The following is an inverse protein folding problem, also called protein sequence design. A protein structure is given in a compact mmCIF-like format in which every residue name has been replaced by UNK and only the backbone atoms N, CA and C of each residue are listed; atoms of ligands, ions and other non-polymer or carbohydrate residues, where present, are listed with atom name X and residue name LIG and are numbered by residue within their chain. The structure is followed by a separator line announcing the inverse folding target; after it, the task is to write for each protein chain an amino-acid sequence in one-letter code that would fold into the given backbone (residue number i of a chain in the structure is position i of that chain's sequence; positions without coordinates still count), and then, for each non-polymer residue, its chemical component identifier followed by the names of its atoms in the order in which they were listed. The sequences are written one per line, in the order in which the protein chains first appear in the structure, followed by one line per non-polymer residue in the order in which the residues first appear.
data_IF_970118380197
#
_entry.id   IF_970118380197
#
_cell.length_a   1.000
_cell.length_b   1.000
_cell.length_c   1.000
_cell.angle_alpha   90.00
_cell.angle_beta   90.00
_cell.angle_gamma   90.00
#
_symmetry.space_group_name_H-M   'P 1'
#
loop_
_entity.id
_entity.type
_entity.pdbx_description
1 polymer ?
#
# COMPACT_ATOMS: atom_id res chain seq x y z
N UNK A 1 16.84 16.73 2.57
CA UNK A 1 17.08 14.86 2.45
C UNK A 1 15.73 14.65 2.18
N UNK A 2 15.77 13.92 0.86
CA UNK A 2 14.07 12.88 0.61
C UNK A 2 14.30 11.57 1.14
N UNK A 3 13.41 11.65 2.11
CA UNK A 3 13.56 10.40 2.80
C UNK A 3 11.76 9.80 3.17
N UNK A 4 11.66 8.54 3.61
CA UNK A 4 10.25 8.20 3.69
C UNK A 4 10.76 7.10 4.50
N UNK A 5 9.97 6.86 5.66
CA UNK A 5 9.85 5.74 6.69
C UNK A 5 8.97 4.50 6.51
N UNK A 6 8.93 3.06 6.44
CA UNK A 6 7.71 2.21 6.30
C UNK A 6 7.56 1.17 7.74
N UNK A 7 6.40 1.16 8.14
CA UNK A 7 5.99 0.69 9.43
C UNK A 7 4.94 -0.45 9.41
N UNK A 8 5.28 -1.92 10.04
CA UNK A 8 3.93 -2.82 10.29
C UNK A 8 3.25 -2.30 11.21
N UNK A 9 1.97 -3.11 10.72
CA UNK A 9 1.23 -2.97 12.20
C UNK A 9 1.28 -3.88 12.58
N UNK A 10 1.71 -3.59 13.93
CA UNK A 10 1.78 -4.14 15.38
C UNK A 10 0.58 -5.33 15.77
N UNK A 11 1.21 -6.70 16.60
CA UNK A 11 0.15 -7.80 17.02
C UNK A 11 -0.46 -7.23 18.25
N UNK A 12 0.15 -5.90 19.21
CA UNK A 12 -0.57 -5.87 20.01
C UNK A 12 -0.34 -4.46 21.10
N UNK A 13 -0.94 -4.15 21.68
CA UNK A 13 -2.04 -2.40 21.76
C UNK A 13 -0.22 -1.37 22.62
N UNK A 14 0.54 -2.80 23.29
CA UNK A 14 1.76 -2.17 24.05
C UNK A 14 2.75 -1.94 22.77
N UNK A 15 3.01 -2.83 21.50
CA UNK A 15 3.77 -2.46 20.42
C UNK A 15 3.26 -1.42 19.69
N UNK A 16 2.18 -1.47 19.47
CA UNK A 16 1.25 -0.16 18.97
C UNK A 16 1.67 1.74 19.53
N UNK A 17 1.97 1.48 21.35
CA UNK A 17 2.16 2.31 21.93
C UNK A 17 4.13 2.81 21.45
N UNK A 18 5.08 1.44 21.32
CA UNK A 18 6.17 1.91 21.16
C UNK A 18 6.26 2.53 19.54
N UNK A 19 5.53 1.93 18.17
CA UNK A 19 5.53 2.23 17.78
C UNK A 19 4.85 3.86 17.41
N UNK A 20 4.32 4.41 17.93
CA UNK A 20 3.88 5.83 17.94
C UNK A 20 4.83 6.76 18.73
N UNK A 21 5.66 6.13 19.65
CA UNK A 21 6.70 7.12 20.03
C UNK A 21 8.21 6.74 19.24
N UNK A 22 8.22 5.67 18.39
CA UNK A 22 9.02 5.58 17.45
C UNK A 22 9.07 6.74 16.44
N UNK A 23 7.59 6.58 15.70
CA UNK A 23 7.56 7.73 14.74
C UNK A 23 7.41 9.05 15.27
N UNK A 24 7.25 9.21 16.67
CA UNK A 24 7.35 10.97 17.19
C UNK A 24 8.90 11.23 16.90
N UNK A 25 9.67 10.19 17.18
CA UNK A 25 11.73 10.31 17.37
C UNK A 25 12.24 10.29 15.66
N UNK A 26 11.34 10.11 14.97
CA UNK A 26 11.49 10.22 13.69
C UNK A 26 11.26 10.98 13.06
N UNK A 27 9.82 11.93 13.84
CA UNK A 27 10.05 13.28 12.90
C UNK A 27 10.58 14.52 12.74
N UNK A 28 11.86 14.34 13.75
CA UNK A 28 13.07 15.60 13.65
C UNK A 28 13.61 15.39 12.17
N UNK A 29 13.29 14.28 11.43
CA UNK A 29 14.12 13.94 10.74
C UNK A 29 12.90 14.84 9.09
N UNK A 30 12.09 15.12 9.34
CA UNK A 30 11.13 15.72 8.58
C UNK A 30 10.93 14.71 7.50
N UNK A 31 10.24 13.54 7.49
CA UNK A 31 10.44 12.88 6.41
C UNK A 31 9.12 13.48 5.65
N UNK A 32 9.06 12.92 4.22
CA UNK A 32 8.41 13.32 3.01
C UNK A 32 6.95 13.06 3.75
N UNK A 33 6.95 11.34 3.83
CA UNK A 33 5.21 10.51 3.87
C UNK A 33 6.18 9.62 5.02
N UNK A 34 5.65 8.68 5.76
CA UNK A 34 5.87 7.29 6.25
C UNK A 34 4.62 6.85 5.60
N UNK A 35 4.87 4.97 5.32
CA UNK A 35 4.14 4.08 5.01
C UNK A 35 3.53 3.20 6.11
N UNK A 36 2.44 2.51 5.86
CA UNK A 36 2.24 1.21 6.64
C UNK A 36 1.73 0.73 6.30
N UNK A 37 2.22 -0.95 6.36
CA UNK A 37 1.96 -1.92 5.42
C UNK A 37 0.74 -2.38 5.75
N UNK A 38 0.09 -3.25 4.76
CA UNK A 38 -1.13 -3.75 4.50
C UNK A 38 -0.66 -5.62 4.53
N UNK A 39 -1.41 -6.20 5.11
CA UNK A 39 -1.66 -7.99 5.28
C UNK A 39 -2.13 -7.99 4.01
N UNK A 40 -1.23 -9.10 3.71
CA UNK A 40 -1.82 -10.54 2.39
C UNK A 40 -3.05 -10.52 2.79
N UNK A 41 -4.59 -10.13 2.08
CA UNK A 41 -5.85 -10.42 2.11
C UNK A 41 -6.61 -9.59 2.68
N UNK A 42 -5.92 -9.04 3.24
CA UNK A 42 -6.53 -7.75 4.02
C UNK A 42 -6.36 -8.51 5.91
N UNK A 43 -5.77 -9.24 5.74
CA UNK A 43 -5.29 -10.01 7.51
C UNK A 43 -4.85 -8.92 8.46
N UNK A 44 -4.14 -7.54 8.53
CA UNK A 44 -3.95 -6.63 8.74
C UNK A 44 -5.19 -5.23 8.99
N UNK A 45 -5.76 -5.61 8.09
CA UNK A 45 -7.30 -4.61 7.41
C UNK A 45 -7.00 -3.43 8.93
N UNK A 46 -7.72 -3.79 9.61
CA UNK A 46 -7.99 -2.96 10.90
C UNK A 46 -6.98 -2.69 11.73
N UNK A 47 -5.87 -3.26 11.59
CA UNK A 47 -4.54 -2.40 12.63
C UNK A 47 -3.83 -1.32 11.75
N UNK A 48 -3.61 -1.42 10.62
CA UNK A 48 -3.22 -0.56 9.23
C UNK A 48 -4.29 0.38 9.70
N UNK A 49 -5.42 0.34 9.42
CA UNK A 49 -6.18 1.34 9.13
C UNK A 49 -6.26 2.39 10.39
N UNK A 50 -6.38 1.34 11.29
CA UNK A 50 -6.19 2.56 13.56
C UNK A 50 -4.73 3.32 13.11
N UNK A 51 -3.88 2.60 12.74
CA UNK A 51 -2.51 3.11 12.67
C UNK A 51 -2.02 4.24 11.54
N UNK A 52 -2.46 4.41 10.44
CA UNK A 52 -3.00 5.25 9.49
C UNK A 52 -3.64 6.89 9.89
N UNK A 53 -4.77 6.28 10.60
CA UNK A 53 -5.82 7.08 11.54
C UNK A 53 -5.22 8.18 12.32
N UNK A 54 -4.29 7.21 12.72
CA UNK A 54 -3.60 7.65 14.26
C UNK A 54 -2.73 8.81 13.96
N UNK A 55 -1.89 8.11 12.90
CA UNK A 55 -0.32 8.88 12.56
C UNK A 55 -1.11 10.48 11.26
N UNK A 56 -1.94 10.46 10.62
CA UNK A 56 -2.70 11.46 9.86
C UNK A 56 -3.01 12.24 10.67
N UNK A 57 -4.56 12.16 12.08
CA UNK A 57 -5.30 12.44 12.51
C UNK A 57 -4.42 13.18 13.94
N UNK A 58 -3.66 12.60 14.85
CA UNK A 58 -2.75 12.71 15.78
C UNK A 58 -1.27 13.88 15.83
N UNK A 59 -0.57 13.11 14.57
CA UNK A 59 0.64 13.49 14.39
C UNK A 59 0.75 14.30 13.17
N UNK A 60 -0.14 14.41 12.46
CA UNK A 60 -0.33 15.61 11.13
C UNK A 60 0.64 15.12 10.34
N UNK A 61 1.38 13.63 10.02
CA UNK A 61 2.18 13.02 9.12
C UNK A 61 1.63 12.72 8.02
N UNK A 62 1.97 13.22 6.90
CA UNK A 62 1.64 12.49 5.39
C UNK A 62 1.93 10.70 5.42
N UNK A 63 1.24 9.99 4.86
CA UNK A 63 0.46 8.83 5.49
C UNK A 63 0.12 7.79 4.19
N UNK A 64 1.15 7.23 3.71
CA UNK A 64 0.85 6.34 2.46
C UNK A 64 0.39 4.90 3.04
N UNK A 65 -0.74 4.61 2.77
CA UNK A 65 -1.60 3.40 2.80
C UNK A 65 -1.10 2.13 2.30
N UNK A 66 -1.09 1.15 2.32
CA UNK A 66 -0.39 -0.35 1.57
C UNK A 66 -1.80 -0.47 1.05
N UNK A 67 -2.21 -1.17 -0.01
CA UNK A 67 -3.74 -1.34 0.38
C UNK A 67 -2.87 -2.76 -1.15
N UNK A 68 -3.45 -4.01 -0.58
CA UNK A 68 -3.60 -5.63 -1.58
C UNK A 68 -4.88 -5.80 -2.32
N UNK A 69 -4.45 -6.39 -3.61
CA UNK A 69 -5.76 -6.88 -4.12
C UNK A 69 -6.28 -8.67 -4.38
N UNK A 70 -5.46 -9.27 -3.47
CA UNK A 70 -5.38 -10.67 -3.15
C UNK A 70 -6.49 -10.93 -2.29
N UNK A 71 -7.16 -11.78 -2.76
CA UNK A 71 -8.24 -13.04 -1.54
C UNK A 71 -9.29 -11.41 -0.85
N UNK A 72 -9.35 -10.24 -1.80
CA UNK A 72 -10.78 -9.90 -1.47
C UNK A 72 -11.52 -9.34 -3.13
N UNK A 73 -13.06 -9.00 -3.03
CA UNK A 73 -13.78 -8.63 -3.92
C UNK A 73 -13.41 -7.00 -3.64
N UNK A 74 -13.40 -6.54 -5.45
CA UNK A 74 -13.73 -5.12 -6.22
C UNK A 74 -14.43 -4.35 -4.93
N UNK A 75 -15.82 -4.75 -4.48
CA UNK A 75 -16.41 -4.47 -3.44
C UNK A 75 -15.74 -4.01 -2.30
N UNK A 76 -14.86 -4.87 -1.62
CA UNK A 76 -13.85 -4.95 -0.49
C UNK A 76 -12.91 -3.97 -0.66
N UNK A 77 -12.35 -4.04 -1.71
CA UNK A 77 -11.30 -3.05 -1.89
C UNK A 77 -11.29 -2.01 -1.95
N UNK A 78 -12.72 -1.68 -2.51
CA UNK A 78 -13.22 -0.08 -2.52
C UNK A 78 -13.71 0.47 -1.25
N UNK A 79 -14.15 -0.29 -0.56
CA UNK A 79 -14.72 0.11 0.65
C UNK A 79 -13.42 0.31 1.28
N UNK A 80 -12.66 -0.17 1.24
CA UNK A 80 -11.47 -0.04 2.19
C UNK A 80 -10.79 1.41 1.27
N UNK A 81 -10.54 1.44 0.16
CA UNK A 81 -10.36 2.59 -0.29
C UNK A 81 -11.52 3.87 0.21
N UNK A 82 -12.60 3.85 0.34
CA UNK A 82 -13.39 4.55 0.90
C UNK A 82 -13.14 5.10 2.14
N UNK A 83 -13.11 4.07 2.99
CA UNK A 83 -12.64 4.23 4.57
C UNK A 83 -11.27 4.84 4.81
N UNK A 84 -10.58 4.86 3.50
CA UNK A 84 -9.03 5.87 3.55
C UNK A 84 -9.26 7.15 3.21
N UNK A 85 -10.04 7.16 2.79
CA UNK A 85 -10.01 8.73 1.91
C UNK A 85 -11.26 9.00 2.91
N UNK A 86 -11.78 8.46 4.15
CA UNK A 86 -12.76 9.35 4.74
C UNK A 86 -11.72 9.59 5.95
N UNK A 87 -10.59 9.10 6.09
CA UNK A 87 -9.74 9.27 7.37
C UNK A 87 -8.66 10.32 7.18
N UNK A 88 -8.54 10.59 5.77
CA UNK A 88 -7.31 11.68 5.24
C UNK A 88 -6.42 11.25 4.70
N UNK A 89 -6.31 9.94 4.02
CA UNK A 89 -5.37 9.15 3.43
C UNK A 89 -5.06 10.05 2.01
N UNK A 90 -3.77 10.49 1.56
CA UNK A 90 -4.06 11.00 0.24
C UNK A 90 -3.02 10.46 -0.86
N UNK A 91 -2.48 9.19 -0.58
CA UNK A 91 -1.13 8.35 -1.00
C UNK A 91 -1.43 6.72 -0.59
N UNK A 92 -1.89 6.27 -1.83
CA UNK A 92 -1.59 4.78 -1.62
C UNK A 92 -0.86 3.80 -2.25
N UNK A 93 0.18 2.77 -1.91
CA UNK A 93 0.90 1.94 -2.35
C UNK A 93 -0.08 0.69 -2.58
N UNK A 94 -0.05 0.77 -4.10
CA UNK A 94 -1.33 -0.52 -4.16
C UNK A 94 -0.47 -1.66 -5.17
N UNK A 95 -0.49 -2.37 -4.47
CA UNK A 95 0.27 -3.77 -4.42
C UNK A 95 -0.59 -4.72 -5.21
N UNK A 96 -0.39 -5.86 -5.56
CA UNK A 96 -0.93 -7.26 -5.66
C UNK A 96 -1.21 -7.64 -4.51
N UNK A 97 0.29 -7.91 -3.49
CA UNK A 97 0.11 -8.61 -2.55
C UNK A 97 0.45 -10.14 -2.55
N UNK A 98 0.77 -10.59 -1.28
CA UNK A 98 1.42 -12.16 -2.03
C UNK A 98 0.27 -13.13 -1.58
N UNK A 99 0.51 -14.44 -2.50
CA UNK A 99 -0.64 -15.47 -1.73
C UNK A 99 -0.06 -16.11 -0.11
N UNK A 100 -1.34 -16.67 0.67
CA UNK A 100 -0.65 -16.94 1.98
C UNK A 100 0.27 -17.63 2.08
N UNK A 101 0.02 -18.70 0.74
CA UNK A 101 1.02 -20.08 0.77
C UNK A 101 2.49 -19.91 -0.49
N UNK A 102 2.63 -18.75 -0.92
CA UNK A 102 3.37 -17.92 -1.46
C UNK A 102 3.79 -18.86 -3.16
N UNK A 103 2.25 -19.76 -3.09
CA UNK A 103 1.78 -20.51 -4.61
C UNK A 103 1.67 -19.25 -5.54
N UNK A 104 1.17 -19.63 -7.07
CA UNK A 104 1.20 -18.70 -7.84
C UNK A 104 0.03 -18.07 -7.39
N UNK A 105 0.09 -16.85 -7.88
CA UNK A 105 -0.55 -15.62 -7.85
C UNK A 105 -2.53 -15.54 -8.15
N UNK A 106 -3.62 -16.05 -7.21
CA UNK A 106 -4.70 -15.98 -8.22
C UNK A 106 -5.17 -15.09 -7.73
N UNK A 107 -6.08 -14.33 -8.36
CA UNK A 107 -6.95 -13.53 -8.35
C UNK A 107 -8.28 -13.86 -7.68
N UNK A 108 -9.13 -13.30 -6.57
CA UNK A 108 -10.49 -13.58 -6.52
C UNK A 108 -11.13 -13.52 -7.44
N UNK A 109 -12.10 -14.39 -7.70
CA UNK A 109 -13.15 -14.68 -8.83
C UNK A 109 -13.89 -13.45 -9.14
N UNK A 110 -14.00 -12.12 -8.12
CA UNK A 110 -14.57 -10.88 -8.05
C UNK A 110 -13.64 -9.78 -7.79
N UNK A 111 -12.28 -9.68 -7.78
CA UNK A 111 -11.42 -9.13 -7.20
C UNK A 111 -10.64 -8.71 -8.23
N UNK A 112 -9.42 -7.76 -8.07
CA UNK A 112 -8.43 -7.16 -9.08
C UNK A 112 -7.53 -8.13 -9.46
N UNK A 113 -8.06 -8.43 -10.71
CA UNK A 113 -6.68 -9.28 -11.52
C UNK A 113 -4.88 -8.78 -11.17
N UNK A 114 -5.10 -7.54 -11.05
CA UNK A 114 -3.50 -7.31 -11.11
C UNK A 114 -3.28 -6.11 -9.89
N UNK A 115 -2.03 -5.71 -9.42
CA UNK A 115 -1.84 -4.30 -9.09
C UNK A 115 -2.29 -3.11 -10.23
N UNK A 116 -2.22 -3.48 -11.54
CA UNK A 116 -2.65 -2.26 -12.62
C UNK A 116 -4.14 -2.28 -12.70
N UNK A 117 -5.05 -2.59 -12.43
CA UNK A 117 -6.36 -2.65 -12.33
C UNK A 117 -6.30 -2.01 -11.31
N UNK A 118 -5.96 -2.15 -9.87
CA UNK A 118 -5.93 -1.77 -8.61
C UNK A 118 -5.53 -0.22 -8.76
N UNK A 119 -4.36 0.34 -9.92
CA UNK A 119 -3.93 1.49 -10.00
C UNK A 119 -5.19 2.75 -10.54
N UNK A 120 -5.48 1.95 -11.98
CA UNK A 120 -6.47 2.45 -12.74
C UNK A 120 -7.39 2.69 -11.62
N UNK A 121 -8.09 1.81 -11.19
CA UNK A 121 -9.42 1.95 -10.90
C UNK A 121 -9.22 3.54 -9.65
N UNK A 122 -8.19 3.36 -9.03
CA UNK A 122 -7.98 4.22 -8.04
C UNK A 122 -7.83 5.68 -8.49
N UNK A 123 -7.15 5.87 -9.79
CA UNK A 123 -7.02 7.29 -10.35
C UNK A 123 -8.01 7.64 -11.32
N UNK A 124 -8.44 7.12 -11.82
CA UNK A 124 -10.17 7.15 -12.74
C UNK A 124 -11.20 7.75 -11.47
N UNK A 125 -11.03 6.72 -10.67
CA UNK A 125 -12.39 7.36 -9.05
C UNK A 125 -11.92 8.28 -8.61
N UNK A 126 -10.71 8.50 -7.94
CA UNK A 126 -10.61 9.07 -6.72
C UNK A 126 -8.91 10.30 -6.79
N UNK A 127 -8.94 11.64 -6.16
CA UNK A 127 -7.38 12.12 -6.35
C UNK A 127 -6.49 11.54 -5.43
N UNK A 128 -6.67 10.85 -4.79
CA UNK A 128 -5.15 9.41 -4.44
C UNK A 128 -4.10 9.19 -5.39
N UNK A 129 -3.36 9.57 -4.78
CA UNK A 129 -1.72 9.63 -5.47
C UNK A 129 -1.65 8.18 -5.32
N UNK A 130 -1.50 7.38 -6.62
CA UNK A 130 -0.95 5.91 -6.31
C UNK A 130 0.56 5.52 -6.55
N UNK A 131 1.09 5.11 -5.60
CA UNK A 131 2.86 4.35 -5.81
C UNK A 131 2.76 2.86 -5.65
N UNK A 132 3.39 2.49 -6.29
CA UNK A 132 3.54 0.84 -6.54
C UNK A 132 5.12 0.44 -6.30
N UNK A 133 5.31 -1.19 -6.31
CA UNK A 133 6.18 -1.62 -6.34
C UNK A 133 7.16 -1.41 -7.73
N UNK A 134 8.66 -1.88 -7.99
CA UNK A 134 9.32 -2.51 -8.78
C UNK A 134 10.30 -3.05 -7.89
N UNK A 135 11.47 -3.96 -9.06
CA UNK A 135 12.08 -5.04 -8.52
C UNK A 135 13.35 -4.99 -9.71
N UNK A 136 14.60 -4.10 -9.03
CA UNK A 136 15.47 -4.16 -9.65
C UNK A 136 16.58 -5.63 -10.16
N UNK A 137 15.66 -6.71 -9.51
CA UNK A 137 16.36 -7.99 -9.75
C UNK A 137 15.08 -8.88 -10.23
N UNK A 138 13.67 -8.29 -11.04
CA UNK A 138 12.61 -9.02 -11.50
C UNK A 138 12.22 -9.65 -10.21
N UNK A 139 10.83 -9.56 -9.94
CA UNK A 139 10.11 -10.33 -9.41
C UNK A 139 9.65 -11.94 -9.74
N UNK A 140 10.26 -12.57 -8.32
CA UNK A 140 10.49 -13.99 -9.00
C UNK A 140 9.45 -14.59 -9.78
N UNK A 141 7.83 -14.17 -9.74
CA UNK A 141 7.08 -14.99 -10.40
C UNK A 141 6.96 -14.26 -12.17
N UNK A 142 7.78 -13.14 -12.61
CA UNK A 142 8.39 -12.61 -13.87
C UNK A 142 8.74 -13.43 -14.49
N UNK A 143 8.34 -13.82 -15.95
CA UNK A 143 8.89 -14.45 -17.06
C UNK A 143 10.30 -14.28 -17.36
N UNK A 144 10.30 -12.99 -17.60
CA UNK A 144 11.85 -12.20 -17.42
C UNK A 144 11.92 -10.58 -16.95
N UNK A 145 13.13 -10.37 -16.73
CA UNK A 145 13.34 -8.98 -16.73
C UNK A 145 12.43 -8.11 -17.77
N UNK A 146 12.49 -8.44 -18.94
CA UNK A 146 11.98 -7.29 -19.84
C UNK A 146 10.41 -7.40 -18.97
N UNK A 147 9.80 -8.67 -18.92
CA UNK A 147 8.00 -8.42 -18.65
C UNK A 147 8.08 -7.99 -17.42
N UNK A 148 9.06 -7.60 -16.38
CA UNK A 148 8.86 -6.96 -15.31
C UNK A 148 8.96 -5.63 -15.13
N UNK A 149 9.72 -5.22 -16.61
CA UNK A 149 9.97 -3.60 -16.87
C UNK A 149 8.37 -2.79 -17.24
N UNK A 150 7.62 -3.83 -18.65
CA UNK A 150 6.62 -4.07 -19.23
C UNK A 150 5.34 -3.64 -18.51
N UNK A 151 5.29 -4.90 -17.06
CA UNK A 151 4.42 -4.43 -16.37
C UNK A 151 4.83 -3.51 -15.33
N UNK A 152 5.75 -3.13 -14.89
CA UNK A 152 5.81 -1.04 -14.55
C UNK A 152 5.62 -0.11 -15.39
N UNK A 153 5.86 -0.46 -16.67
CA UNK A 153 5.66 0.78 -17.61
C UNK A 153 3.63 0.44 -17.45
N UNK A 154 2.97 -0.62 -17.36
CA UNK A 154 1.72 -0.51 -17.47
C UNK A 154 1.37 0.04 -16.05
N UNK A 155 1.85 0.40 -14.89
CA UNK A 155 1.36 0.37 -14.00
C UNK A 155 1.71 2.10 -13.80
N UNK A 156 2.98 2.71 -14.42
CA UNK A 156 2.87 3.93 -14.67
C UNK A 156 1.77 4.53 -15.58
N UNK A 157 1.51 3.78 -16.79
CA UNK A 157 0.40 3.62 -18.13
C UNK A 157 -0.59 4.17 -17.41
N UNK A 158 -1.31 3.03 -16.49
CA UNK A 158 -2.03 3.17 -15.51
C UNK A 158 -2.32 4.56 -14.45
N UNK A 159 -1.84 5.38 -14.08
CA UNK A 159 -1.05 6.38 -13.41
C UNK A 159 -0.58 6.00 -11.99
N UNK A 160 0.08 5.55 -12.39
CA UNK A 160 1.31 5.23 -10.82
C UNK A 160 2.29 6.57 -10.77
N UNK A 161 2.05 7.14 -9.76
CA UNK A 161 2.97 8.69 -9.84
C UNK A 161 4.71 8.55 -9.41
N UNK A 162 4.84 7.48 -8.71
CA UNK A 162 6.13 6.77 -8.00
C UNK A 162 6.35 4.77 -7.67
N UNK A 163 7.45 4.77 -8.35
CA UNK A 163 7.47 3.02 -7.45
C UNK A 163 8.55 3.41 -6.56
N UNK A 164 8.84 2.39 -5.90
CA UNK A 164 9.43 2.14 -4.40
C UNK A 164 9.88 0.49 -5.07
N UNK A 165 11.36 0.27 -4.83
CA UNK A 165 12.32 -0.85 -5.10
C UNK A 165 12.36 -1.45 -3.46
#
# INVERSE_FOLDING_TARGET
MNISFEFFPPSSSELQKKLIQNIEKLKFLSPNFVSVTYGAGGSTRDRTHKIVNQIINDMGIRTAAHLTCINATKKQINSVIDDYINIGVKDIVALRGDMPDMDHFEPHPQGYKSSVELVQYINEKTDITTFVSAYPEKHPESKSLQSDIDLLKEKIDAGASKAIT
#
